data_IF_157671982598
#
_entry.id   IF_157671982598
#
_cell.length_a   1.000
_cell.length_b   1.000
_cell.length_c   1.000
_cell.angle_alpha   90.00
_cell.angle_beta   90.00
_cell.angle_gamma   90.00
#
_symmetry.space_group_name_H-M   'P 1'
#
loop_
_entity.id
_entity.type
_entity.pdbx_description
1 polymer ?
#
# COMPACT_ATOMS: atom_id res chain seq x y z
N UNK A 1 27.46 2.19 8.04
CA UNK A 1 27.18 0.89 9.15
C UNK A 1 27.77 -0.47 8.46
N UNK A 2 28.91 -1.28 8.71
CA UNK A 2 28.90 -2.73 8.33
C UNK A 2 28.39 -3.13 9.76
N UNK A 3 27.17 -4.04 9.23
CA UNK A 3 26.73 -4.66 10.18
C UNK A 3 28.05 -5.97 10.15
N UNK A 4 28.78 -6.56 11.51
CA UNK A 4 29.50 -7.36 11.18
C UNK A 4 28.63 -8.77 11.89
N UNK A 5 27.96 -9.98 11.03
CA UNK A 5 26.61 -10.81 11.52
C UNK A 5 27.39 -12.03 11.41
N UNK A 6 27.24 -13.29 12.57
CA UNK A 6 27.62 -14.19 12.82
C UNK A 6 26.66 -15.22 12.36
N UNK A 7 27.05 -15.86 11.17
CA UNK A 7 25.57 -17.22 11.00
C UNK A 7 26.40 -18.53 11.64
N UNK A 8 27.24 -18.38 12.09
CA UNK A 8 27.65 -19.77 12.59
C UNK A 8 27.05 -20.89 12.97
N UNK A 9 26.02 -20.56 13.77
CA UNK A 9 25.00 -21.08 14.71
C UNK A 9 24.00 -21.44 13.40
N UNK A 10 23.53 -21.00 12.53
CA UNK A 10 22.54 -21.41 11.40
C UNK A 10 23.04 -21.87 10.68
N UNK A 11 24.34 -21.77 10.39
CA UNK A 11 25.08 -23.15 9.22
C UNK A 11 25.07 -24.35 10.07
N UNK A 12 25.56 -24.73 11.17
CA UNK A 12 25.04 -25.46 12.02
C UNK A 12 24.09 -26.28 11.50
N UNK A 13 22.75 -25.59 12.09
CA UNK A 13 21.62 -26.32 11.92
C UNK A 13 21.18 -26.74 10.14
N UNK A 14 21.52 -26.48 9.74
CA UNK A 14 21.66 -26.14 7.84
C UNK A 14 22.64 -28.10 7.92
N UNK A 15 23.49 -27.71 8.63
CA UNK A 15 24.15 -29.34 8.07
C UNK A 15 23.28 -29.88 9.01
N UNK A 16 22.86 -30.24 10.15
CA UNK A 16 22.22 -31.29 10.96
C UNK A 16 20.96 -31.29 9.91
N UNK A 17 20.38 -30.99 9.20
CA UNK A 17 19.42 -31.47 8.48
C UNK A 17 19.79 -31.87 7.05
N UNK A 18 21.21 -32.06 7.19
CA UNK A 18 21.21 -33.52 5.78
C UNK A 18 21.28 -32.47 4.01
N UNK A 19 21.79 -30.99 4.62
CA UNK A 19 21.59 -30.21 3.53
C UNK A 19 23.04 -30.28 2.89
N UNK A 20 23.53 -30.99 1.70
CA UNK A 20 24.74 -30.86 1.15
C UNK A 20 25.59 -29.59 0.36
N UNK A 21 24.32 -29.11 -0.22
CA UNK A 21 24.45 -27.69 -1.20
C UNK A 21 24.13 -26.28 -0.63
N UNK A 22 24.57 -25.45 -0.47
CA UNK A 22 24.18 -24.30 0.02
C UNK A 22 23.99 -23.45 -1.32
N UNK A 23 22.73 -22.73 -1.81
CA UNK A 23 22.37 -22.32 -2.41
C UNK A 23 22.68 -20.78 -2.53
N UNK A 24 23.74 -20.22 -2.89
CA UNK A 24 23.73 -18.57 -2.75
C UNK A 24 23.12 -17.77 -3.23
N UNK A 25 21.91 -17.16 -2.29
CA UNK A 25 20.84 -16.67 -2.69
C UNK A 25 21.38 -14.83 -3.01
N UNK A 26 21.34 -14.59 -4.30
CA UNK A 26 21.67 -13.65 -4.97
C UNK A 26 19.94 -12.01 -3.98
N UNK A 27 20.32 -11.32 -3.20
CA UNK A 27 18.89 -10.55 -3.23
C UNK A 27 19.40 -9.67 -4.13
N UNK A 28 18.61 -9.43 -4.85
CA UNK A 28 18.63 -7.83 -6.37
C UNK A 28 18.24 -6.88 -5.01
N UNK A 29 18.99 -6.15 -4.82
CA UNK A 29 18.65 -4.81 -3.87
C UNK A 29 18.56 -3.92 -5.08
N UNK A 30 18.07 -4.16 -6.37
CA UNK A 30 17.81 -3.16 -7.24
C UNK A 30 15.72 -2.09 -7.27
N UNK A 31 15.55 -3.05 -5.96
CA UNK A 31 14.47 -2.07 -5.57
C UNK A 31 14.77 -1.84 -3.84
N UNK A 32 15.91 -0.98 -4.23
CA UNK A 32 15.83 -0.15 -2.47
C UNK A 32 14.44 0.68 -2.28
N UNK A 33 13.32 -0.39 -2.12
CA UNK A 33 12.41 0.24 -1.13
C UNK A 33 12.57 0.26 -0.04
N UNK A 34 13.37 1.41 0.66
CA UNK A 34 14.02 1.25 1.75
C UNK A 34 12.37 1.64 2.38
N UNK A 35 11.55 1.17 2.98
CA UNK A 35 10.40 1.67 3.92
C UNK A 35 11.22 2.78 4.35
N UNK A 36 10.64 3.86 4.73
CA UNK A 36 10.78 4.97 5.55
C UNK A 36 10.04 4.57 6.86
N UNK A 37 10.78 4.01 7.74
CA UNK A 37 9.86 3.84 9.05
C UNK A 37 10.27 5.02 9.82
N UNK A 38 8.98 5.67 9.60
CA UNK A 38 8.93 7.09 10.30
C UNK A 38 9.05 6.26 12.15
N UNK A 39 10.26 6.72 12.99
CA UNK A 39 9.99 5.53 14.20
C UNK A 39 9.41 6.72 15.29
N UNK A 40 8.67 7.74 14.29
CA UNK A 40 8.06 8.59 15.79
C UNK A 40 6.58 7.71 15.70
N UNK A 41 5.97 7.05 14.58
CA UNK A 41 5.02 6.53 14.54
C UNK A 41 4.87 4.93 15.70
N UNK A 42 5.67 4.71 16.42
CA UNK A 42 6.19 3.80 17.23
C UNK A 42 5.78 4.22 18.97
N UNK A 43 5.84 5.40 18.76
CA UNK A 43 6.08 5.93 20.23
C UNK A 43 4.74 6.00 20.80
N UNK A 44 4.71 6.15 22.05
CA UNK A 44 3.14 6.44 22.85
C UNK A 44 2.55 7.93 22.47
N UNK A 45 3.40 8.71 21.78
CA UNK A 45 2.95 10.14 21.94
C UNK A 45 1.97 10.00 20.10
N UNK A 46 2.65 9.32 19.43
CA UNK A 46 2.03 9.23 17.77
C UNK A 46 2.46 10.18 17.16
N UNK A 47 2.16 10.59 15.87
CA UNK A 47 2.17 11.58 15.12
C UNK A 47 0.93 12.31 14.64
N UNK A 48 0.73 14.03 14.99
CA UNK A 48 -0.30 14.34 14.36
C UNK A 48 -0.03 14.38 12.91
N UNK A 49 -1.09 14.03 12.16
CA UNK A 49 -1.24 14.30 10.88
C UNK A 49 -3.25 14.53 9.82
N UNK A 50 -2.60 15.21 9.14
CA UNK A 50 -3.69 15.92 8.14
C UNK A 50 -5.03 14.56 7.97
N UNK A 51 -6.23 14.98 7.82
CA UNK A 51 -7.30 14.34 7.19
C UNK A 51 -7.16 13.21 6.14
N UNK A 52 -5.98 14.14 5.25
CA UNK A 52 -5.77 13.26 4.11
C UNK A 52 -4.87 12.24 3.39
N UNK A 53 -4.38 12.69 4.84
CA UNK A 53 -2.86 11.80 4.77
C UNK A 53 -2.93 10.21 5.11
N UNK A 54 -4.55 9.60 5.90
CA UNK A 54 -4.56 8.50 6.64
C UNK A 54 -5.45 7.99 5.55
N UNK A 55 -5.05 6.84 4.72
CA UNK A 55 -5.97 5.72 3.76
C UNK A 55 -6.68 4.40 4.51
N UNK A 56 -7.56 4.55 4.06
CA UNK A 56 -8.60 3.39 4.57
C UNK A 56 -7.88 1.97 3.17
N UNK A 57 -7.92 1.23 3.95
CA UNK A 57 -7.45 -0.68 3.25
C UNK A 57 -7.89 -1.36 4.02
N UNK A 58 -8.95 -1.89 2.94
CA UNK A 58 -9.89 -2.85 3.86
C UNK A 58 -10.69 -2.42 4.57
N UNK A 59 -11.14 -1.80 5.39
CA UNK A 59 -11.50 -0.86 6.12
C UNK A 59 -10.85 -0.65 7.33
N UNK A 60 -9.49 -0.61 7.25
CA UNK A 60 -8.31 -0.56 8.64
C UNK A 60 -7.66 0.75 7.87
N UNK A 61 -7.07 1.63 9.02
CA UNK A 61 -5.99 2.37 8.46
C UNK A 61 -4.50 2.72 8.21
N UNK A 62 -4.75 3.13 7.04
CA UNK A 62 -3.16 2.89 6.81
C UNK A 62 -2.52 4.35 6.46
N UNK A 63 -0.92 4.46 6.62
CA UNK A 63 -0.68 5.93 6.42
C UNK A 63 1.20 5.03 6.26
N UNK A 64 1.86 5.85 5.28
CA UNK A 64 3.02 5.78 4.77
C UNK A 64 2.77 4.20 4.72
N UNK A 65 2.01 3.09 3.93
CA UNK A 65 1.94 1.98 3.96
C UNK A 65 1.98 0.67 5.09
N UNK A 66 1.53 1.20 6.45
CA UNK A 66 1.89 0.77 7.51
C UNK A 66 0.66 0.94 8.25
N UNK A 67 0.03 0.04 8.46
CA UNK A 67 -1.52 -0.25 9.52
C UNK A 67 -1.11 0.53 10.54
N UNK A 68 -1.97 1.84 10.75
CA UNK A 68 -2.15 2.49 12.19
C UNK A 68 -3.06 2.89 12.67
N UNK A 69 -3.47 3.21 14.06
CA UNK A 69 -4.77 3.74 14.84
C UNK A 69 -4.42 5.04 14.90
N UNK A 70 -5.82 5.81 15.07
CA UNK A 70 -5.98 6.81 15.52
C UNK A 70 -6.28 7.31 17.31
N UNK A 71 -6.06 7.95 17.64
CA UNK A 71 -6.45 8.40 19.55
C UNK A 71 -5.88 10.11 19.48
N UNK A 72 -6.74 10.42 20.62
CA UNK A 72 -6.82 11.84 20.63
C UNK A 72 -5.73 12.06 21.98
N UNK A 73 -4.61 12.71 22.52
CA UNK A 73 -3.72 12.89 23.20
C UNK A 73 -4.36 13.38 24.45
N UNK A 74 -4.88 15.12 24.15
CA UNK A 74 -5.90 15.75 24.63
C UNK A 74 -7.41 15.11 25.78
N UNK A 75 -6.80 15.18 26.86
CA UNK A 75 -7.74 14.57 27.85
C UNK A 75 -8.39 16.01 28.68
N UNK A 76 -8.29 16.91 28.02
CA UNK A 76 -8.34 18.65 28.84
C UNK A 76 -9.71 18.27 29.76
N UNK A 77 -11.28 17.81 29.14
CA UNK A 77 -12.49 17.73 29.41
C UNK A 77 -12.57 16.80 30.45
N UNK A 78 -11.53 15.70 31.03
CA UNK A 78 -11.74 14.45 31.45
C UNK A 78 -10.55 14.78 33.05
N UNK A 79 -9.20 15.42 32.64
CA UNK A 79 -7.99 15.43 33.83
C UNK A 79 -6.92 13.92 33.34
N UNK A 80 -6.32 14.36 33.59
CA UNK A 80 -5.25 12.88 33.31
C UNK A 80 -5.30 12.44 34.76
N UNK A 81 -5.37 12.67 35.61
CA UNK A 81 -5.44 11.99 36.96
C UNK A 81 -6.65 11.13 36.92
N UNK A 82 -7.87 11.71 36.65
CA UNK A 82 -9.09 10.61 36.62
C UNK A 82 -8.78 9.61 35.62
N UNK A 83 -7.99 9.68 34.47
CA UNK A 83 -7.65 8.94 33.68
C UNK A 83 -7.04 7.80 33.93
N UNK A 84 -5.77 8.38 34.66
CA UNK A 84 -4.71 7.43 35.48
C UNK A 84 -5.53 6.35 36.35
N UNK A 85 -6.07 6.80 37.49
CA UNK A 85 -7.50 6.42 38.57
C UNK A 85 -8.12 5.01 37.35
N UNK A 86 -8.99 5.84 36.48
CA UNK A 86 -9.95 4.70 35.51
C UNK A 86 -9.76 5.28 34.53
N UNK A 87 -8.62 4.22 33.78
CA UNK A 87 -8.42 3.97 32.24
C UNK A 87 -9.79 4.03 31.26
N UNK A 88 -10.59 3.74 31.83
CA UNK A 88 -12.20 3.78 31.26
C UNK A 88 -12.77 4.84 30.65
N UNK A 89 -12.80 5.90 31.35
CA UNK A 89 -13.35 7.55 31.50
C UNK A 89 -12.25 8.10 30.06
N UNK A 90 -10.94 7.93 30.01
CA UNK A 90 -10.19 8.03 29.00
C UNK A 90 -10.83 8.18 27.53
N UNK A 91 -10.31 9.04 26.44
CA UNK A 91 -10.75 9.09 24.87
C UNK A 91 -10.32 7.55 24.61
N UNK A 92 -11.16 6.96 23.80
CA UNK A 92 -11.17 5.97 22.72
C UNK A 92 -10.42 6.04 21.51
N UNK A 93 -9.24 4.92 21.43
CA UNK A 93 -8.46 4.76 19.85
C UNK A 93 -9.62 4.44 19.06
N UNK A 94 -9.35 4.23 18.10
CA UNK A 94 -10.05 4.10 16.47
C UNK A 94 -9.12 3.36 15.47
N UNK A 95 -9.79 2.48 14.91
CA UNK A 95 -8.93 1.18 13.97
C UNK A 95 -9.87 0.89 12.78
N UNK A 96 -10.69 2.17 12.46
CA UNK A 96 -11.78 1.89 11.27
C UNK A 96 -12.12 3.53 11.29
N UNK A 97 -12.48 4.35 10.12
CA UNK A 97 -13.65 5.26 9.87
C UNK A 97 -14.93 4.46 10.28
N UNK A 98 -15.06 4.67 11.68
CA UNK A 98 -16.82 4.81 12.30
C UNK A 98 -17.28 5.67 12.34
N UNK A 99 -18.49 5.74 12.92
CA UNK A 99 -19.35 6.78 12.73
C UNK A 99 -18.93 7.90 13.89
N UNK A 100 -18.20 7.36 14.83
CA UNK A 100 -17.61 8.40 15.98
C UNK A 100 -16.60 9.30 14.84
N UNK A 101 -15.99 8.30 14.50
CA UNK A 101 -14.92 9.36 13.52
C UNK A 101 -15.67 10.34 12.72
N UNK A 102 -16.72 9.76 12.23
CA UNK A 102 -17.24 10.66 10.88
C UNK A 102 -18.20 12.08 11.26
N UNK A 103 -18.83 11.62 13.34
CA UNK A 103 -19.06 12.72 13.44
C UNK A 103 -18.07 13.93 14.36
N UNK A 104 -16.83 13.52 14.23
CA UNK A 104 -15.56 14.60 14.30
C UNK A 104 -15.58 15.03 13.39
N UNK A 105 -15.35 14.37 12.48
CA UNK A 105 -15.02 14.88 10.70
C UNK A 105 -16.08 16.08 10.77
N UNK A 106 -17.22 16.02 10.67
CA UNK A 106 -18.66 17.17 10.59
C UNK A 106 -18.49 17.65 11.42
N UNK A 107 -17.72 17.78 12.35
CA UNK A 107 -17.77 18.76 13.55
C UNK A 107 -16.73 19.68 13.49
N UNK A 108 -15.22 19.59 12.77
CA UNK A 108 -14.00 19.75 12.55
C UNK A 108 -13.38 19.95 13.57
N UNK A 109 -13.81 18.61 13.97
CA UNK A 109 -12.50 18.27 15.03
C UNK A 109 -11.61 17.28 14.72
N UNK A 110 -11.33 16.89 13.87
CA UNK A 110 -10.42 15.61 13.26
C UNK A 110 -9.24 15.85 13.39
N UNK A 111 -8.45 17.05 13.09
CA UNK A 111 -7.17 17.24 13.14
C UNK A 111 -6.84 17.40 14.42
N UNK A 112 -7.40 16.89 15.84
CA UNK A 112 -6.75 16.40 17.10
C UNK A 112 -6.46 15.19 17.34
N UNK A 113 -6.37 14.46 16.10
CA UNK A 113 -6.40 13.04 16.18
C UNK A 113 -4.73 12.96 15.98
N UNK A 114 -4.07 11.77 16.26
CA UNK A 114 -2.92 11.64 15.76
C UNK A 114 -2.71 10.09 15.54
N UNK A 115 -1.61 9.62 14.74
CA UNK A 115 -1.79 8.04 14.12
C UNK A 115 -0.75 7.98 15.14
N UNK A 116 -0.46 6.50 14.90
CA UNK A 116 0.51 5.54 15.78
C UNK A 116 0.36 4.07 15.33
N UNK A 117 1.96 3.67 15.10
CA UNK A 117 1.91 1.85 14.71
C UNK A 117 1.57 1.26 16.27
N UNK A 118 1.56 2.33 17.68
CA UNK A 118 2.03 1.90 18.64
C UNK A 118 0.72 0.19 18.99
N UNK A 119 1.44 -0.56 19.15
CA UNK A 119 0.31 -1.61 19.33
C UNK A 119 0.96 -2.05 21.22
N UNK A 120 0.88 -1.86 21.99
CA UNK A 120 1.20 -1.73 23.24
C UNK A 120 -0.56 -1.44 24.04
N UNK A 121 -0.99 -0.43 23.50
CA UNK A 121 -2.10 -0.22 23.97
C UNK A 121 -2.05 0.60 25.02
N UNK A 122 -0.66 1.55 25.47
CA UNK A 122 -0.45 2.71 26.21
C UNK A 122 -0.33 3.54 24.87
N UNK A 123 -0.58 4.57 26.20
CA UNK A 123 -0.67 6.02 24.49
C UNK A 123 -0.40 6.84 25.93
N UNK A 124 0.29 8.14 25.21
CA UNK A 124 1.01 9.46 26.12
C UNK A 124 -0.65 10.63 25.86
N UNK A 125 -1.19 10.80 27.52
CA UNK A 125 -1.84 11.84 27.32
C UNK A 125 -1.27 12.97 27.99
N UNK A 126 -2.15 14.10 27.71
CA UNK A 126 -2.13 15.74 28.27
C UNK A 126 -3.39 16.05 28.96
N UNK A 127 -3.18 17.58 29.74
CA UNK A 127 -4.47 17.81 29.80
C UNK A 127 -4.39 19.60 29.80
N UNK A 128 -4.71 21.12 29.91
CA UNK A 128 -4.39 21.99 30.28
C UNK A 128 -3.87 22.43 31.00
N UNK A 129 -3.44 21.42 32.39
CA UNK A 129 -2.77 22.49 33.45
C UNK A 129 -1.36 21.46 33.05
N UNK A 130 -1.37 20.95 32.08
CA UNK A 130 0.11 20.17 31.62
C UNK A 130 0.92 18.94 32.54
N UNK A 131 0.16 18.25 32.89
CA UNK A 131 0.26 17.19 33.04
C UNK A 131 0.01 15.80 32.19
N UNK A 132 1.03 15.22 32.39
CA UNK A 132 1.23 13.96 31.04
C UNK A 132 1.45 12.94 31.58
N UNK A 133 0.67 12.03 31.23
CA UNK A 133 0.72 10.28 31.74
C UNK A 133 0.50 9.29 30.40
N UNK A 134 1.13 8.03 30.53
CA UNK A 134 1.00 7.45 29.59
C UNK A 134 0.28 6.61 30.57
N UNK A 135 -1.22 5.95 29.62
CA UNK A 135 -2.36 5.46 30.46
C UNK A 135 -2.65 4.22 29.10
N UNK A 136 -3.42 3.07 29.59
CA UNK A 136 -4.17 2.03 28.49
C UNK A 136 -5.38 2.69 28.47
N UNK A 137 -5.43 2.98 27.28
CA UNK A 137 -6.81 3.42 26.52
C UNK A 137 -7.20 2.25 25.39
N UNK A 138 -8.95 2.48 25.53
CA UNK A 138 -9.86 1.38 25.64
C UNK A 138 -10.11 1.58 23.91
N UNK A 139 -10.46 0.29 23.19
CA UNK A 139 -10.70 0.74 21.70
C UNK A 139 -11.85 1.23 21.59
N UNK A 140 -12.89 1.71 20.46
CA UNK A 140 -13.94 2.34 19.78
C UNK A 140 -14.69 1.26 19.50
N UNK A 141 -15.86 0.87 20.89
CA UNK A 141 -16.90 -0.03 20.38
C UNK A 141 -17.59 0.17 18.84
N UNK A 142 -17.33 1.07 18.72
CA UNK A 142 -17.82 1.87 16.94
C UNK A 142 -17.27 0.98 16.26
N UNK A 143 -15.57 1.01 16.41
CA UNK A 143 -14.69 0.64 15.25
C UNK A 143 -15.10 -0.95 15.44
N UNK A 144 -15.32 -1.21 16.26
CA UNK A 144 -15.47 -3.43 16.53
C UNK A 144 -16.66 -3.70 15.91
N UNK A 145 -18.11 -2.87 16.03
CA UNK A 145 -19.24 -2.99 15.63
C UNK A 145 -18.71 -2.81 13.58
N UNK A 146 -18.24 -1.26 13.11
CA UNK A 146 -18.35 -1.24 11.96
C UNK A 146 -17.47 -2.51 11.42
N UNK A 147 -16.22 -3.18 12.04
CA UNK A 147 -15.50 -3.91 11.40
C UNK A 147 -16.11 -5.68 11.65
N UNK A 148 -16.89 -5.86 12.18
CA UNK A 148 -17.70 -6.71 12.85
C UNK A 148 -16.46 -7.64 13.47
N UNK A 149 -15.48 -7.46 14.44
CA UNK A 149 -14.07 -8.05 14.56
C UNK A 149 -14.83 -9.61 15.74
N UNK A 150 -14.44 -10.16 14.84
CA UNK A 150 -14.65 -11.36 15.87
C UNK A 150 -15.77 -11.87 16.20
N UNK A 151 -16.76 -11.38 15.27
CA UNK A 151 -18.55 -11.33 14.95
C UNK A 151 -18.87 -10.69 16.48
N UNK A 152 -18.25 -9.22 16.62
CA UNK A 152 -18.27 -8.48 17.77
C UNK A 152 -20.09 -8.39 17.81
N UNK A 153 -20.51 -8.33 16.70
CA UNK A 153 -22.24 -7.91 16.86
C UNK A 153 -22.99 -8.56 17.81
N UNK A 154 -22.86 -10.01 17.97
CA UNK A 154 -23.58 -10.95 18.26
C UNK A 154 -22.81 -11.07 19.76
N UNK A 155 -21.24 -11.00 20.07
CA UNK A 155 -20.05 -11.57 21.26
C UNK A 155 -20.14 -10.01 21.36
N UNK A 156 -20.66 -8.94 21.74
CA UNK A 156 -20.39 -7.41 22.25
C UNK A 156 -19.28 -7.31 23.67
N UNK A 157 -19.92 -8.24 24.14
CA UNK A 157 -19.22 -8.08 26.16
C UNK A 157 -18.08 -8.59 25.82
N UNK A 158 -17.85 -10.26 25.34
CA UNK A 158 -16.43 -11.25 25.83
C UNK A 158 -15.96 -10.42 24.64
N UNK A 159 -15.77 -10.04 23.36
CA UNK A 159 -15.39 -9.64 22.51
C UNK A 159 -14.13 -8.50 22.82
N UNK A 160 -15.55 -6.91 23.16
CA UNK A 160 -14.59 -6.04 24.07
C UNK A 160 -13.77 -6.01 25.03
N UNK A 161 -14.33 -7.27 26.05
CA UNK A 161 -13.44 -7.52 27.65
C UNK A 161 -11.93 -8.09 27.04
N UNK A 162 -11.92 -9.29 26.40
CA UNK A 162 -11.25 -9.76 25.47
C UNK A 162 -9.95 -9.27 24.60
N UNK A 163 -10.13 -7.74 24.07
CA UNK A 163 -9.52 -7.60 23.34
C UNK A 163 -7.91 -7.03 23.17
N UNK A 164 -7.61 -7.26 22.32
CA UNK A 164 -5.92 -6.95 21.78
C UNK A 164 -5.75 -6.85 20.65
N UNK A 165 -4.78 -5.31 21.32
CA UNK A 165 -4.42 -4.37 20.24
C UNK A 165 -3.32 -4.93 19.32
N UNK A 166 -2.59 -5.74 19.87
CA UNK A 166 -1.37 -6.63 18.89
C UNK A 166 -2.01 -7.89 17.84
N UNK A 167 -3.23 -8.56 18.52
CA UNK A 167 -3.53 -9.69 18.00
C UNK A 167 -4.49 -9.02 16.32
N UNK A 168 -5.32 -8.02 17.23
CA UNK A 168 -6.05 -6.60 15.52
C UNK A 168 -4.93 -6.77 14.54
N UNK A 169 -3.95 -5.94 15.01
CA UNK A 169 -2.70 -5.82 13.46
C UNK A 169 -2.69 -7.23 12.78
N UNK A 170 -1.89 -8.45 14.01
CA UNK A 170 -1.60 -9.04 13.25
C UNK A 170 -2.63 -9.49 12.44
N UNK A 171 -4.08 -9.84 12.86
CA UNK A 171 -5.13 -10.24 12.02
C UNK A 171 -5.13 -9.54 10.59
N UNK A 172 -5.16 -8.75 10.45
CA UNK A 172 -5.30 -7.25 9.35
C UNK A 172 -3.95 -7.04 8.74
N UNK A 173 -2.69 -7.19 9.07
CA UNK A 173 -1.74 -7.06 8.21
C UNK A 173 -1.08 -8.60 7.50
N UNK A 174 -1.29 -9.64 8.14
CA UNK A 174 -2.08 -10.83 7.25
C UNK A 174 -2.82 -10.83 5.89
N UNK A 175 -3.67 -9.83 6.02
CA UNK A 175 -4.48 -9.29 5.16
C UNK A 175 -4.46 -8.49 3.91
N UNK A 176 -2.98 -7.41 4.65
CA UNK A 176 -2.54 -6.60 3.97
C UNK A 176 -1.30 -6.98 3.27
N UNK A 177 -1.14 -7.92 3.32
CA UNK A 177 0.53 -8.66 2.47
C UNK A 177 -0.02 -9.55 1.77
N UNK A 178 -1.40 -10.10 1.20
CA UNK A 178 -2.25 -10.96 0.63
C UNK A 178 -2.85 -9.91 -0.39
N UNK A 179 -2.81 -8.15 -0.50
CA UNK A 179 -3.58 -7.77 -1.13
C UNK A 179 -2.95 -7.60 -2.17
N UNK A 180 -3.33 -7.37 -3.22
CA UNK A 180 -3.11 -6.70 -5.13
C UNK A 180 -2.86 -5.31 -4.35
N UNK A 181 -1.32 -4.90 -4.93
CA UNK A 181 -1.30 -3.09 -4.91
C UNK A 181 -2.08 -2.49 -5.25
N UNK A 182 -3.06 -1.53 -4.60
CA UNK A 182 -3.84 -0.73 -5.29
C UNK A 182 -2.97 0.40 -6.09
N UNK A 183 -2.72 0.07 -7.75
CA UNK A 183 -1.93 0.91 -8.85
C UNK A 183 -2.87 1.97 -9.06
N UNK A 184 -3.90 2.27 -8.75
CA UNK A 184 -4.79 3.37 -8.75
C UNK A 184 -6.41 2.46 -9.73
N UNK A 185 -6.80 1.36 -9.22
CA UNK A 185 -8.03 0.75 -9.94
C UNK A 185 -9.32 1.39 -9.58
N UNK A 186 -8.97 3.03 -8.86
CA UNK A 186 -10.76 3.31 -8.20
C UNK A 186 -11.41 4.41 -9.16
N UNK A 187 -10.57 4.46 -10.49
CA UNK A 187 -11.07 5.94 -11.51
C UNK A 187 -11.46 4.67 -12.87
N UNK A 188 -12.44 4.93 -13.81
CA UNK A 188 -12.37 4.57 -14.91
C UNK A 188 -12.00 5.70 -16.27
N UNK A 189 -10.64 4.65 -16.77
CA UNK A 189 -10.25 5.84 -17.39
C UNK A 189 -8.37 5.74 -17.33
N UNK A 190 -8.10 6.53 -18.71
CA UNK A 190 -6.62 7.23 -18.46
C UNK A 190 -6.55 8.12 -17.12
N UNK A 191 -5.49 8.26 -16.94
CA UNK A 191 -5.01 9.45 -16.28
C UNK A 191 -4.61 10.80 -17.09
N UNK A 192 -5.39 12.30 -16.70
CA UNK A 192 -5.48 13.39 -17.57
C UNK A 192 -4.20 13.58 -19.00
N UNK A 193 -3.29 13.18 -17.89
CA UNK A 193 -1.43 13.40 -18.97
C UNK A 193 -1.26 12.17 -19.58
N UNK A 194 -2.08 11.40 -19.81
CA UNK A 194 -1.78 9.85 -20.13
C UNK A 194 -0.88 9.81 -21.83
N UNK A 195 -1.52 11.23 -22.77
CA UNK A 195 -0.74 11.45 -24.24
C UNK A 195 0.88 12.17 -23.95
N UNK A 196 0.80 12.13 -22.86
CA UNK A 196 2.46 12.64 -22.66
C UNK A 196 3.53 11.39 -22.35
N UNK A 197 2.58 11.07 -21.11
CA UNK A 197 3.45 9.50 -20.51
C UNK A 197 3.75 8.91 -21.78
N UNK A 198 2.53 8.35 -22.34
CA UNK A 198 2.70 7.29 -23.40
C UNK A 198 3.65 8.00 -24.45
N UNK A 199 3.64 9.26 -25.14
CA UNK A 199 4.69 9.40 -25.51
C UNK A 199 5.91 9.51 -24.82
N UNK A 200 6.14 9.43 -24.32
CA UNK A 200 7.43 10.07 -22.89
C UNK A 200 7.71 8.31 -22.79
N UNK A 201 7.00 7.38 -22.68
CA UNK A 201 7.93 5.82 -22.60
C UNK A 201 8.48 5.60 -23.96
N UNK A 202 7.29 5.75 -25.13
CA UNK A 202 7.63 5.47 -26.26
C UNK A 202 9.12 5.78 -26.90
N UNK A 203 9.20 7.40 -26.52
CA UNK A 203 10.29 7.95 -26.86
C UNK A 203 11.82 7.71 -26.18
N UNK A 204 11.42 6.93 -24.92
CA UNK A 204 12.65 5.85 -23.98
C UNK A 204 12.94 4.69 -24.72
N UNK A 205 12.29 4.08 -25.51
CA UNK A 205 12.43 2.89 -26.29
C UNK A 205 12.67 3.15 -27.23
N UNK A 206 13.20 4.18 -27.81
CA UNK A 206 13.88 4.44 -29.24
C UNK A 206 12.48 4.20 -30.18
N UNK A 207 10.87 4.34 -29.96
CA UNK A 207 10.65 3.91 -30.99
C UNK A 207 10.13 2.42 -31.19
N UNK A 208 10.71 1.66 -30.61
CA UNK A 208 11.32 0.37 -30.69
C UNK A 208 9.93 0.03 -30.44
N UNK A 209 9.16 -1.46 -31.14
CA UNK A 209 8.62 -2.42 -30.55
C UNK A 209 9.05 -3.31 -29.39
N UNK A 210 9.20 -3.65 -28.13
CA UNK A 210 9.58 -4.04 -27.28
C UNK A 210 9.39 -5.85 -27.09
N UNK A 211 8.29 -6.05 -28.24
CA UNK A 211 8.41 -7.47 -28.73
C UNK A 211 8.81 -8.09 -29.76
N UNK A 212 8.58 -7.64 -31.21
CA UNK A 212 9.30 -7.82 -32.14
C UNK A 212 10.62 -7.25 -32.48
N UNK A 213 10.64 -6.27 -31.92
CA UNK A 213 11.96 -5.18 -32.16
C UNK A 213 11.92 -4.18 -33.43
N UNK A 214 10.46 -4.07 -33.75
CA UNK A 214 10.21 -3.30 -35.20
C UNK A 214 10.50 -1.95 -34.36
N UNK A 215 11.67 -1.10 -35.16
CA UNK A 215 12.08 0.41 -34.88
C UNK A 215 10.42 0.80 -35.83
N UNK A 216 9.97 2.06 -35.18
CA UNK A 216 8.84 2.87 -35.85
C UNK A 216 9.18 4.20 -35.69
N UNK A 217 10.19 4.54 -35.68
CA UNK A 217 10.48 6.35 -35.54
C UNK A 217 10.49 6.93 -36.83
N UNK A 218 9.61 6.48 -37.80
CA UNK A 218 9.23 7.05 -39.01
C UNK A 218 8.24 6.81 -38.65
N UNK A 219 7.39 5.76 -38.31
CA UNK A 219 5.53 5.80 -38.66
C UNK A 219 5.40 5.68 -37.13
N UNK A 220 5.74 6.54 -35.86
CA UNK A 220 5.55 6.82 -34.61
C UNK A 220 3.70 6.08 -34.01
N UNK A 221 2.98 6.04 -35.20
CA UNK A 221 1.43 5.91 -35.12
C UNK A 221 1.09 4.56 -34.90
N UNK A 222 1.89 3.86 -35.37
CA UNK A 222 1.96 2.68 -35.33
C UNK A 222 2.34 2.09 -34.21
N UNK A 223 3.03 2.65 -32.74
CA UNK A 223 3.11 2.19 -31.91
C UNK A 223 2.46 2.56 -30.71
N UNK A 224 2.19 1.65 -29.62
CA UNK A 224 1.47 1.59 -28.69
C UNK A 224 1.66 1.53 -27.41
N UNK A 225 1.28 2.07 -26.37
CA UNK A 225 1.83 1.16 -25.22
C UNK A 225 1.19 0.34 -24.42
N UNK A 226 0.90 -0.82 -24.10
CA UNK A 226 -0.02 -1.75 -23.19
C UNK A 226 0.64 -1.78 -22.10
N UNK A 227 0.19 -1.64 -21.21
CA UNK A 227 -0.61 -1.80 -19.47
C UNK A 227 -0.37 -3.46 -19.12
N UNK A 228 0.32 -4.18 -18.92
CA UNK A 228 0.76 -5.92 -18.39
C UNK A 228 -0.02 -6.02 -17.66
N UNK A 229 -0.34 -4.95 -16.68
CA UNK A 229 -1.48 -5.26 -15.68
C UNK A 229 -2.88 -5.37 -15.89
N UNK A 230 -2.71 -5.00 -17.14
CA UNK A 230 -4.25 -3.99 -17.62
C UNK A 230 -5.24 -3.23 -16.91
N UNK A 231 -4.34 -2.51 -15.92
CA UNK A 231 -4.77 -1.41 -15.01
C UNK A 231 -4.26 0.32 -15.96
N UNK A 232 -5.28 0.90 -16.37
CA UNK A 232 -5.19 2.07 -17.15
C UNK A 232 -4.37 3.24 -16.33
N UNK A 233 -4.25 3.31 -14.88
CA UNK A 233 -3.85 4.30 -13.79
C UNK A 233 -2.35 3.59 -13.73
N UNK A 234 -2.01 2.71 -13.90
CA UNK A 234 -0.61 2.27 -13.21
C UNK A 234 0.61 2.51 -14.30
N UNK A 235 1.27 3.79 -14.37
CA UNK A 235 1.95 4.27 -15.42
C UNK A 235 3.70 3.96 -14.94
N UNK A 236 3.73 2.50 -14.16
CA UNK A 236 4.92 2.60 -14.07
C UNK A 236 5.56 2.13 -14.78
N UNK A 237 7.09 2.54 -15.34
CA UNK A 237 7.89 2.01 -16.28
C UNK A 237 7.83 0.05 -16.14
N UNK A 238 7.85 -0.42 -15.19
CA UNK A 238 7.76 -1.65 -15.18
C UNK A 238 6.24 -2.54 -15.54
N UNK A 239 5.49 -1.36 -15.51
CA UNK A 239 4.23 -2.25 -16.02
C UNK A 239 4.08 -1.64 -17.65
N UNK A 240 4.28 -0.78 -18.18
CA UNK A 240 4.52 -0.09 -19.27
C UNK A 240 5.09 -1.25 -20.30
N UNK A 241 4.64 -1.46 -21.69
CA UNK A 241 5.40 -2.11 -22.84
C UNK A 241 4.78 -1.50 -23.91
N UNK A 242 6.25 -0.81 -24.70
CA UNK A 242 5.98 -0.05 -26.07
C UNK A 242 5.60 -1.43 -26.92
N UNK A 243 4.55 -1.62 -27.90
CA UNK A 243 4.13 -2.57 -28.54
C UNK A 243 3.59 -2.10 -30.09
N UNK A 244 4.06 -2.38 -30.67
CA UNK A 244 2.76 -2.15 -32.40
C UNK A 244 1.95 -2.58 -32.00
N UNK A 245 0.82 -2.04 -33.36
CA UNK A 245 -0.62 -2.67 -33.36
C UNK A 245 -0.75 -4.26 -33.38
N UNK A 246 0.62 -4.60 -34.14
CA UNK A 246 -0.03 -6.27 -34.25
C UNK A 246 0.36 -6.77 -32.89
N UNK A 247 1.28 -6.52 -32.51
CA UNK A 247 2.08 -7.14 -30.79
C UNK A 247 0.49 -7.28 -30.01
N UNK A 248 0.42 -5.60 -30.13
CA UNK A 248 -0.52 -5.04 -29.14
C UNK A 248 -1.67 -6.26 -28.97
N UNK A 249 -1.97 -6.62 -30.56
CA UNK A 249 -3.68 -7.26 -30.85
C UNK A 249 -3.30 -8.97 -29.77
N UNK A 250 -2.08 -8.95 -30.04
CA UNK A 250 -1.71 -10.32 -29.96
C UNK A 250 -2.11 -10.68 -28.32
N UNK A 251 -1.65 -9.80 -27.15
CA UNK A 251 -1.97 -9.34 -25.85
C UNK A 251 -3.75 -9.59 -25.23
N UNK A 252 -3.27 -10.62 -24.17
CA UNK A 252 -4.80 -11.04 -23.82
C UNK A 252 -5.73 -10.16 -23.84
N UNK A 253 -7.32 -10.36 -23.76
CA UNK A 253 -8.06 -9.76 -23.65
C UNK A 253 -8.43 -8.56 -24.88
N UNK A 254 -7.72 -8.53 -26.23
CA UNK A 254 -7.30 -7.11 -27.28
C UNK A 254 -7.45 -8.31 -28.57
N UNK A 255 -8.67 -9.66 -28.68
CA UNK A 255 -8.88 -10.55 -29.84
C UNK A 255 -10.01 -9.87 -30.95
N UNK A 256 -10.49 -8.91 -30.18
CA UNK A 256 -11.60 -7.83 -31.24
C UNK A 256 -11.04 -6.95 -32.08
N UNK A 257 -10.00 -6.54 -32.03
CA UNK A 257 -9.31 -5.83 -33.19
C UNK A 257 -8.61 -5.67 -34.16
N UNK A 258 -9.62 -5.80 -34.98
CA UNK A 258 -9.23 -5.75 -36.58
C UNK A 258 -8.27 -5.00 -37.01
N UNK A 259 -6.89 -5.46 -36.92
CA UNK A 259 -5.68 -4.40 -37.49
C UNK A 259 -6.42 -4.28 -38.97
N UNK A 260 -6.43 -2.72 -39.51
CA UNK A 260 -6.52 -2.85 -40.41
C UNK A 260 -5.45 -3.79 -41.63
N UNK A 261 -6.02 -3.78 -42.95
CA UNK A 261 -4.95 -4.73 -43.83
C UNK A 261 -3.81 -3.41 -43.97
N UNK A 262 -4.10 -2.21 -44.16
CA UNK A 262 -3.19 -1.02 -44.56
C UNK A 262 -1.58 -1.10 -43.24
N UNK A 263 -2.09 -1.62 -41.93
CA UNK A 263 -1.10 -1.57 -40.80
C UNK A 263 -0.73 -2.45 -40.99
N UNK A 264 -0.97 -4.00 -41.10
CA UNK A 264 0.05 -5.08 -41.08
C UNK A 264 0.70 -4.72 -42.54
N UNK A 265 0.39 -4.19 -43.48
CA UNK A 265 0.79 -4.39 -44.84
C UNK A 265 2.41 -3.48 -44.61
N UNK A 266 2.05 -2.62 -43.64
CA UNK A 266 3.34 -1.18 -43.36
C UNK A 266 3.71 -1.90 -42.72
N UNK A 267 3.52 -2.64 -41.66
CA UNK A 267 4.53 -3.51 -40.34
C UNK A 267 5.28 -4.59 -40.98
N UNK A 268 4.76 -5.12 -42.02
CA UNK A 268 5.71 -5.75 -42.69
C UNK A 268 6.51 -5.59 -43.79
N UNK A 269 6.56 -4.23 -44.23
CA UNK A 269 7.31 -3.94 -45.12
C UNK A 269 8.73 -3.37 -44.05
N UNK A 270 8.37 -2.39 -42.74
CA UNK A 270 9.34 -2.22 -42.10
C UNK A 270 10.16 -3.09 -41.65
N UNK A 271 9.63 -4.00 -41.42
CA UNK A 271 10.27 -5.68 -40.55
C UNK A 271 11.03 -6.27 -41.96
N UNK A 272 10.71 -5.96 -43.00
CA UNK A 272 11.73 -6.64 -44.31
C UNK A 272 12.77 -5.63 -44.45
N UNK A 273 12.64 -4.29 -44.31
CA UNK A 273 13.50 -3.10 -44.20
C UNK A 273 14.76 -3.50 -43.68
N UNK A 274 14.42 -3.68 -42.35
CA UNK A 274 15.28 -4.08 -40.93
C UNK A 274 15.63 -5.26 -40.68
N UNK A 275 15.35 -6.21 -41.50
CA UNK A 275 15.75 -8.06 -41.40
C UNK A 275 15.44 -8.93 -40.37
N UNK A 276 13.84 -8.26 -40.31
CA UNK A 276 13.18 -8.66 -38.51
C UNK A 276 12.13 -9.69 -39.32
N UNK A 277 12.39 -11.43 -39.00
CA UNK A 277 11.33 -12.52 -39.23
C UNK A 277 10.73 -12.37 -38.39
N UNK A 278 9.22 -12.48 -38.87
CA UNK A 278 8.10 -13.19 -37.95
C UNK A 278 8.52 -14.72 -37.50
N UNK A 279 8.39 -14.80 -35.98
CA UNK A 279 8.32 -15.73 -35.28
C UNK A 279 6.56 -16.77 -35.19
#
# INVERSE_FOLDING_TARGET
MKLDVNFNALLACVQRMGCDSLVSVKIDNSTQFIPTFDTRLETTDGVEVGLDEVELVNDVFVFNGQQVLLFIPDHSYKGVEAVCLEPSLGNKYHLTHCDTLENMRLRNRFNRYHVTTNRSGYFKIYDNLKNEAEVPLQVCKMCLTKLNYKNYITNRTNVFRQFNLDEFFNHYLAILDNLPQNVGQDKAGYVDNWGEISKNYRASKNWCCEDCGVNLSTDKHLLDVHHKNGVKQDNSITNLKAVCKECHQKQDSHDHLSVLLAVSMRLDELRRLQGITRY
#
